data_IF_999552648759
#
_entry.id   IF_999552648759
#
_cell.length_a   1.000
_cell.length_b   1.000
_cell.length_c   1.000
_cell.angle_alpha   90.00
_cell.angle_beta   90.00
_cell.angle_gamma   90.00
#
_symmetry.space_group_name_H-M   'P 1'
#
loop_
_entity.id
_entity.type
_entity.pdbx_description
1 polymer ?
#
# COMPACT_ATOMS: atom_id res chain seq x y z
N UNK A 1 47.67 34.90 29.21
CA UNK A 1 47.40 35.13 28.20
C UNK A 1 46.90 33.84 27.00
N UNK A 2 46.05 33.83 26.91
CA UNK A 2 45.30 32.96 25.19
C UNK A 2 46.71 31.93 24.58
N UNK A 3 46.13 31.00 24.74
CA UNK A 3 45.54 30.67 23.19
C UNK A 3 45.13 28.99 22.89
N UNK A 4 43.47 29.37 23.37
CA UNK A 4 42.33 27.90 22.80
C UNK A 4 42.54 28.04 21.30
N UNK A 5 43.90 27.24 20.87
CA UNK A 5 43.19 27.24 18.96
C UNK A 5 44.14 26.24 18.96
N UNK A 6 43.87 24.88 19.50
CA UNK A 6 44.15 23.79 18.19
C UNK A 6 43.13 22.24 18.35
N UNK A 7 41.60 23.08 18.66
CA UNK A 7 41.17 21.63 18.40
C UNK A 7 39.98 21.87 17.41
N UNK A 8 40.11 22.06 15.91
CA UNK A 8 39.21 22.17 14.80
C UNK A 8 40.30 21.13 13.61
N UNK A 9 39.45 20.28 13.58
CA UNK A 9 39.83 19.31 12.39
C UNK A 9 40.67 18.00 13.11
N UNK A 10 39.66 16.84 12.85
CA UNK A 10 39.37 15.89 12.16
C UNK A 10 37.39 15.72 11.88
N UNK A 11 36.81 16.46 11.97
CA UNK A 11 34.98 15.60 12.06
C UNK A 11 34.77 16.37 10.71
N UNK A 12 35.15 15.73 9.88
CA UNK A 12 34.63 15.79 8.28
C UNK A 12 34.69 14.22 7.72
N UNK A 13 34.03 13.26 7.55
CA UNK A 13 33.28 12.72 6.31
C UNK A 13 32.26 11.14 7.11
N UNK A 14 31.52 11.73 7.25
CA UNK A 14 30.23 10.39 7.35
C UNK A 14 29.21 11.26 7.28
N UNK A 15 28.63 11.98 6.09
CA UNK A 15 27.68 12.92 6.37
C UNK A 15 27.01 12.72 5.02
N UNK A 16 26.35 11.39 4.74
CA UNK A 16 25.27 10.76 3.56
C UNK A 16 25.01 9.32 3.72
N UNK A 17 24.31 9.20 5.02
CA UNK A 17 23.65 7.39 4.94
C UNK A 17 22.75 7.75 6.17
N UNK A 18 22.18 8.65 6.39
CA UNK A 18 20.78 9.13 7.70
C UNK A 18 19.83 9.06 6.88
N UNK A 19 18.98 7.78 6.56
CA UNK A 19 17.62 8.02 6.68
C UNK A 19 16.99 6.76 6.97
N UNK A 20 17.71 5.36 7.19
CA UNK A 20 17.40 4.10 8.19
C UNK A 20 17.47 3.83 9.66
N UNK A 21 17.40 5.15 10.62
CA UNK A 21 16.99 5.15 11.54
C UNK A 21 15.99 4.62 12.30
N UNK A 22 14.80 5.09 11.61
CA UNK A 22 13.36 5.58 12.54
C UNK A 22 13.03 3.80 12.06
N UNK A 23 13.10 3.04 10.48
CA UNK A 23 12.40 2.32 10.31
C UNK A 23 13.29 0.72 11.07
N UNK A 24 14.38 0.89 11.74
CA UNK A 24 15.14 -0.04 12.43
C UNK A 24 14.77 -0.03 14.21
N UNK A 25 14.26 1.37 14.11
CA UNK A 25 13.59 1.20 15.60
C UNK A 25 12.11 0.92 15.51
N UNK A 26 11.44 0.92 14.67
CA UNK A 26 10.13 0.58 14.88
C UNK A 26 10.03 -0.86 14.66
N UNK A 27 10.97 -1.42 14.41
CA UNK A 27 11.13 -3.30 13.89
C UNK A 27 11.83 -3.45 15.26
N UNK A 28 12.67 -3.04 16.15
CA UNK A 28 13.22 -3.23 17.50
C UNK A 28 11.79 -3.44 18.56
N UNK A 29 10.96 -1.85 18.50
CA UNK A 29 9.82 -1.68 19.05
C UNK A 29 8.91 -2.96 19.19
N UNK A 30 8.76 -3.14 17.83
CA UNK A 30 7.60 -4.18 17.41
C UNK A 30 8.37 -5.82 18.43
N UNK A 31 9.36 -6.04 18.06
CA UNK A 31 10.15 -6.81 18.39
C UNK A 31 9.94 -6.96 20.19
N UNK A 32 10.27 -6.30 20.69
CA UNK A 32 10.30 -5.98 22.31
C UNK A 32 8.95 -5.82 22.68
N UNK A 33 7.63 -5.46 22.02
CA UNK A 33 6.07 -6.07 22.73
C UNK A 33 5.93 -7.19 22.66
N UNK A 34 6.34 -7.59 21.14
CA UNK A 34 6.15 -9.10 21.05
C UNK A 34 6.68 -10.13 22.38
N UNK A 35 7.50 -10.02 22.77
CA UNK A 35 8.55 -10.34 23.51
C UNK A 35 7.90 -10.70 25.10
N UNK A 36 7.44 -8.89 25.27
CA UNK A 36 6.71 -8.52 26.25
C UNK A 36 5.06 -9.46 26.48
N UNK A 37 4.25 -9.50 25.27
CA UNK A 37 3.22 -10.52 25.45
C UNK A 37 3.46 -11.47 25.55
N UNK A 38 4.75 -12.52 25.05
CA UNK A 38 5.17 -13.93 25.48
C UNK A 38 5.29 -14.08 26.99
N UNK A 39 6.21 -13.09 27.67
CA UNK A 39 6.14 -13.18 28.64
C UNK A 39 4.67 -12.86 29.84
N UNK A 40 3.90 -11.73 29.29
CA UNK A 40 2.60 -11.55 29.77
C UNK A 40 2.04 -12.64 29.90
N UNK A 41 1.95 -13.58 29.11
CA UNK A 41 1.15 -15.25 28.52
C UNK A 41 1.98 -16.11 29.55
N UNK A 42 3.26 -16.62 29.38
CA UNK A 42 3.94 -17.17 30.51
C UNK A 42 3.32 -16.94 31.86
N UNK A 43 3.59 -15.40 32.56
CA UNK A 43 3.15 -15.02 33.67
C UNK A 43 1.64 -15.49 34.17
N UNK A 44 0.62 -15.19 33.14
CA UNK A 44 -0.57 -15.57 33.23
C UNK A 44 -1.08 -17.27 33.51
N UNK A 45 0.03 -17.84 32.84
CA UNK A 45 0.08 -19.77 33.14
C UNK A 45 0.83 -19.95 34.05
N UNK A 46 1.71 -19.21 34.64
CA UNK A 46 2.18 -19.83 35.95
C UNK A 46 1.26 -19.86 36.96
N UNK A 47 0.32 -18.39 37.23
CA UNK A 47 -0.43 -17.80 37.77
C UNK A 47 -2.07 -18.74 38.28
N UNK A 48 -2.04 -19.18 36.85
CA UNK A 48 -3.27 -19.90 36.92
C UNK A 48 -2.89 -21.53 37.50
N UNK A 49 -1.52 -22.14 37.29
CA UNK A 49 -1.07 -23.31 37.92
C UNK A 49 -1.32 -23.03 39.50
N UNK A 50 -0.97 -21.87 39.92
CA UNK A 50 -0.86 -21.47 41.40
C UNK A 50 -2.15 -21.20 42.03
N UNK A 51 -3.08 -20.60 41.34
CA UNK A 51 -4.15 -20.63 41.64
C UNK A 51 -5.06 -21.90 41.88
N UNK A 52 -4.75 -23.20 40.75
CA UNK A 52 -5.08 -24.24 40.99
C UNK A 52 -4.83 -25.01 42.22
N UNK A 53 -3.66 -24.46 42.86
CA UNK A 53 -3.29 -24.77 44.67
C UNK A 53 -4.33 -24.22 45.61
N UNK A 54 -5.40 -23.34 45.27
CA UNK A 54 -5.74 -22.70 46.16
C UNK A 54 -7.01 -22.91 46.57
N UNK A 55 -7.51 -22.47 47.76
CA UNK A 55 -8.54 -23.13 48.24
C UNK A 55 -9.96 -22.15 47.37
N UNK A 56 -9.48 -20.71 46.81
CA UNK A 56 -9.92 -19.57 46.24
C UNK A 56 -9.83 -19.47 44.73
N UNK A 57 -9.84 -20.90 43.80
CA UNK A 57 -9.35 -20.82 42.66
C UNK A 57 -9.87 -19.88 41.81
N UNK A 58 -11.39 -19.61 41.98
CA UNK A 58 -12.08 -18.67 40.91
C UNK A 58 -11.59 -16.76 41.08
N UNK A 59 -11.63 -16.91 41.91
CA UNK A 59 -11.11 -15.89 42.28
C UNK A 59 -9.88 -15.02 41.95
N UNK A 60 -8.94 -16.00 42.41
CA UNK A 60 -7.62 -15.93 41.96
C UNK A 60 -7.22 -15.90 40.29
N UNK A 61 -7.83 -16.97 39.49
CA UNK A 61 -7.54 -17.22 38.17
C UNK A 61 -8.63 -15.80 37.81
N UNK A 62 -9.74 -15.32 38.22
CA UNK A 62 -10.09 -14.20 37.47
C UNK A 62 -9.64 -12.68 37.94
N UNK A 63 -8.43 -12.61 38.82
CA UNK A 63 -7.21 -11.42 39.40
C UNK A 63 -6.45 -11.80 38.14
N UNK A 64 -5.66 -13.16 37.79
CA UNK A 64 -4.69 -13.40 37.01
C UNK A 64 -5.28 -13.27 36.34
N UNK A 65 -6.67 -13.19 35.37
CA UNK A 65 -7.27 -13.12 34.16
C UNK A 65 -7.18 -11.16 33.79
N UNK A 66 -8.04 -10.48 34.88
CA UNK A 66 -8.24 -8.76 34.83
C UNK A 66 -6.50 -8.27 34.49
N UNK A 67 -5.34 -8.95 35.68
CA UNK A 67 -4.14 -8.52 35.61
C UNK A 67 -3.33 -9.13 33.96
N UNK A 68 -3.65 -10.13 33.45
CA UNK A 68 -3.45 -10.33 31.91
C UNK A 68 -4.39 -9.61 30.64
N UNK A 69 -5.34 -9.70 30.75
CA UNK A 69 -5.81 -8.29 30.34
C UNK A 69 -5.36 -6.79 30.01
N UNK A 70 -5.11 -6.28 31.25
CA UNK A 70 -4.25 -5.22 31.60
C UNK A 70 -2.63 -5.07 30.91
N UNK A 71 -2.29 -5.88 31.14
CA UNK A 71 -1.01 -6.01 30.34
C UNK A 71 -0.80 -5.69 28.99
N UNK A 72 -2.18 -6.67 28.32
CA UNK A 72 -2.17 -6.58 26.78
C UNK A 72 -2.54 -5.82 26.08
N UNK A 73 -3.86 -4.99 27.01
CA UNK A 73 -4.61 -3.77 26.66
C UNK A 73 -3.52 -2.58 26.35
N UNK A 74 -2.45 -2.55 27.44
CA UNK A 74 -1.43 -1.58 27.80
C UNK A 74 -0.19 -1.96 26.20
N UNK A 75 -0.09 -2.94 26.01
CA UNK A 75 0.92 -3.74 24.81
C UNK A 75 0.00 -3.20 23.71
N UNK A 76 -1.36 -3.05 23.50
CA UNK A 76 -1.56 -2.69 22.03
C UNK A 76 -2.19 -1.33 21.43
N UNK A 77 -1.88 -0.52 23.57
CA UNK A 77 -1.81 0.73 22.66
C UNK A 77 -0.81 1.28 22.32
N UNK A 78 0.17 0.90 22.77
CA UNK A 78 1.96 0.56 21.97
C UNK A 78 1.93 0.56 20.83
N UNK A 79 1.68 -0.76 20.28
CA UNK A 79 1.00 -0.72 19.19
C UNK A 79 0.55 0.08 18.41
N UNK A 80 -0.72 0.09 18.82
CA UNK A 80 -1.73 1.32 17.50
C UNK A 80 -0.91 2.41 17.74
N UNK A 81 -0.15 3.19 18.36
CA UNK A 81 0.87 4.64 18.13
C UNK A 81 2.34 3.86 16.45
N UNK A 82 2.47 2.89 16.59
CA UNK A 82 3.60 2.51 15.52
C UNK A 82 2.96 2.37 14.82
N UNK A 83 1.20 1.56 14.29
CA UNK A 83 0.80 1.85 13.26
C UNK A 83 0.27 2.70 12.90
N UNK A 84 -0.09 3.62 13.14
CA UNK A 84 -0.78 5.17 13.17
C UNK A 84 0.65 5.72 12.43
N UNK A 85 1.67 5.83 12.83
CA UNK A 85 2.90 6.69 12.48
C UNK A 85 3.30 5.97 11.14
N UNK A 86 3.25 4.63 11.13
CA UNK A 86 3.55 3.69 9.84
C UNK A 86 2.22 4.32 8.31
N UNK A 87 1.15 4.03 9.19
CA UNK A 87 0.05 4.83 7.74
C UNK A 87 0.61 6.08 7.78
N UNK A 88 0.74 7.20 8.42
CA UNK A 88 1.04 8.58 8.02
C UNK A 88 2.11 8.41 7.17
N UNK A 89 3.00 7.79 7.58
CA UNK A 89 4.07 7.81 6.77
C UNK A 89 4.11 7.04 5.47
N UNK A 90 3.36 6.38 5.12
CA UNK A 90 2.80 5.43 3.77
C UNK A 90 1.74 6.33 3.12
N UNK A 91 0.91 7.53 3.87
CA UNK A 91 0.07 8.12 2.82
C UNK A 91 1.04 9.56 2.71
N UNK A 92 2.23 10.13 3.31
CA UNK A 92 3.02 10.89 2.71
C UNK A 92 3.58 10.41 1.68
N UNK A 93 4.20 9.32 1.58
CA UNK A 93 5.10 8.81 0.57
C UNK A 93 4.14 8.99 -0.93
N UNK A 94 3.16 8.45 -0.45
CA UNK A 94 1.85 8.19 -1.87
C UNK A 94 1.93 9.53 -2.14
N UNK A 95 1.93 10.41 -1.02
CA UNK A 95 1.30 12.23 -1.90
C UNK A 95 2.59 12.51 -2.78
N UNK A 96 3.94 12.35 -1.68
CA UNK A 96 5.10 13.17 -2.42
C UNK A 96 5.05 12.04 -4.05
N UNK A 97 4.99 10.96 -4.17
CA UNK A 97 5.00 10.54 -5.12
C UNK A 97 3.72 10.79 -6.49
N UNK A 98 2.48 10.80 -6.00
CA UNK A 98 1.83 11.43 -6.95
C UNK A 98 2.28 13.03 -7.20
N UNK A 99 2.58 13.83 -6.35
CA UNK A 99 3.21 15.31 -6.88
C UNK A 99 4.04 15.51 -7.64
N UNK A 100 4.82 14.69 -7.49
CA UNK A 100 6.23 13.96 -8.54
C UNK A 100 5.88 14.14 -9.83
N UNK A 101 5.05 12.83 -9.75
CA UNK A 101 4.00 12.68 -11.16
C UNK A 101 3.04 13.49 -11.85
N UNK A 102 2.44 14.22 -11.32
CA UNK A 102 1.86 15.32 -11.85
C UNK A 102 2.91 16.52 -12.13
N UNK A 103 4.17 16.78 -11.29
CA UNK A 103 4.91 17.58 -11.88
C UNK A 103 5.73 17.17 -12.79
N UNK A 104 6.42 16.07 -13.45
CA UNK A 104 6.96 15.54 -14.30
C UNK A 104 6.11 15.68 -15.68
N UNK A 105 4.76 15.15 -15.36
CA UNK A 105 3.68 15.38 -16.10
C UNK A 105 3.08 16.69 -17.20
N UNK A 106 3.16 17.81 -15.77
CA UNK A 106 3.15 19.17 -16.33
C UNK A 106 4.37 19.51 -17.04
N UNK A 107 5.75 19.60 -16.39
CA UNK A 107 6.58 19.70 -17.41
C UNK A 107 6.73 18.77 -19.09
N UNK A 108 5.82 18.25 -19.09
CA UNK A 108 6.38 16.90 -20.29
C UNK A 108 5.34 18.00 -20.95
N UNK A 109 4.16 18.75 -20.59
CA UNK A 109 3.37 19.48 -21.54
C UNK A 109 3.41 20.72 -21.71
N UNK A 110 4.27 21.34 -20.82
CA UNK A 110 5.07 22.47 -20.99
C UNK A 110 6.26 22.63 -21.73
N UNK A 111 6.80 21.57 -22.33
CA UNK A 111 8.25 21.08 -23.20
C UNK A 111 7.10 21.12 -24.58
N UNK A 112 8.02 21.90 -25.46
CA UNK A 112 7.37 22.17 -26.80
C UNK A 112 6.83 21.03 -27.45
N UNK A 113 6.42 20.39 -27.98
CA UNK A 113 5.98 19.38 -28.80
C UNK A 113 6.90 19.41 -30.29
N UNK A 114 7.68 18.10 -30.48
CA UNK A 114 8.58 18.18 -31.95
C UNK A 114 7.29 18.33 -32.75
N UNK A 115 7.37 19.85 -33.58
CA UNK A 115 6.33 19.53 -35.03
C UNK A 115 7.16 18.75 -35.94
N UNK A 116 5.95 17.57 -35.76
CA UNK A 116 6.12 16.62 -37.13
C UNK A 116 5.72 17.39 -38.50
N UNK A 117 6.63 17.22 -38.80
CA UNK A 117 6.14 17.61 -40.55
C UNK A 117 5.20 16.67 -40.62
N UNK A 118 4.00 17.55 -41.19
CA UNK A 118 3.01 16.92 -41.65
C UNK A 118 3.11 15.81 -42.84
N UNK A 119 2.87 14.75 -43.06
CA UNK A 119 2.76 13.96 -44.06
C UNK A 119 2.25 14.35 -45.20
N UNK A 120 3.04 14.71 -46.49
CA UNK A 120 2.68 15.18 -47.56
C UNK A 120 1.54 14.36 -48.11
N UNK A 121 0.57 14.35 -48.47
CA UNK A 121 -1.13 13.66 -48.44
C UNK A 121 -0.26 13.88 -50.16
N UNK A 122 0.31 12.83 -50.42
CA UNK A 122 0.39 12.97 -51.94
C UNK A 122 -0.78 11.53 -52.40
N UNK A 123 -1.77 12.43 -52.65
CA UNK A 123 -2.85 11.52 -53.75
C UNK A 123 -1.91 10.86 -55.07
N UNK A 124 -1.36 9.84 -54.71
CA UNK A 124 -1.04 9.21 -56.29
C UNK A 124 -2.66 8.95 -57.13
N UNK A 125 -2.36 9.06 -58.18
CA UNK A 125 -3.32 8.64 -59.22
C UNK A 125 -3.79 7.16 -58.83
N UNK A 126 -5.06 6.59 -59.69
CA UNK A 126 -5.31 5.30 -59.53
C UNK A 126 -4.34 4.59 -60.44
N UNK A 127 -3.41 3.81 -60.06
CA UNK A 127 -2.50 2.86 -61.06
C UNK A 127 -3.37 2.14 -61.18
N UNK A 128 -3.47 2.15 -62.63
CA UNK A 128 -3.95 0.95 -63.54
C UNK A 128 -2.98 -0.35 -63.44
N UNK A 129 -3.40 -1.19 -63.02
CA UNK A 129 -2.09 -2.76 -62.88
C UNK A 129 -1.44 -2.81 -63.88
N UNK A 130 -0.28 -3.47 -64.23
CA UNK A 130 0.24 -3.93 -64.83
C UNK A 130 0.58 -5.42 -64.38
N UNK A 131 0.35 -7.02 -64.86
CA UNK A 131 0.96 -8.27 -64.50
C UNK A 131 2.30 -8.01 -64.20
N UNK A 132 2.56 -9.06 -63.05
CA UNK A 132 4.03 -9.96 -62.96
C UNK A 132 5.65 -9.22 -63.04
N UNK A 133 6.31 -9.37 -62.69
CA UNK A 133 6.73 -10.19 -61.70
C UNK A 133 7.83 -9.47 -60.34
N UNK A 134 8.59 -10.26 -59.91
CA UNK A 134 9.42 -10.01 -58.64
C UNK A 134 10.52 -8.89 -58.55
N UNK A 135 10.56 -7.91 -57.82
CA UNK A 135 11.50 -7.17 -57.25
C UNK A 135 11.39 -7.30 -55.29
N UNK A 136 12.51 -8.02 -54.97
CA UNK A 136 12.90 -7.93 -53.54
C UNK A 136 12.93 -6.31 -53.06
N UNK A 137 12.34 -6.49 -51.81
CA UNK A 137 12.72 -5.70 -50.53
C UNK A 137 11.82 -5.98 -49.12
N UNK A 138 13.05 -6.63 -48.21
CA UNK A 138 12.99 -6.48 -46.97
C UNK A 138 12.28 -6.95 -46.25
N UNK A 139 12.44 -7.93 -45.01
CA UNK A 139 11.36 -8.72 -44.09
C UNK A 139 11.56 -7.79 -42.86
N UNK A 140 10.09 -6.83 -42.87
CA UNK A 140 9.39 -6.64 -41.74
C UNK A 140 8.31 -7.74 -41.78
N UNK A 141 8.42 -8.53 -40.40
CA UNK A 141 7.75 -9.79 -40.80
C UNK A 141 5.85 -9.16 -40.14
N UNK A 142 5.14 -8.83 -41.53
CA UNK A 142 3.68 -8.84 -41.77
C UNK A 142 3.05 -10.01 -41.34
N UNK A 143 3.03 -10.30 -40.22
CA UNK A 143 2.09 -11.71 -39.24
C UNK A 143 1.50 -11.83 -40.29
N UNK A 144 1.86 -13.54 -40.78
CA UNK A 144 1.13 -14.16 -41.67
C UNK A 144 -0.55 -13.83 -41.35
N UNK A 145 -1.64 -14.17 -42.42
CA UNK A 145 -2.94 -13.95 -41.88
C UNK A 145 -3.43 -14.83 -40.36
N UNK A 146 -3.44 -15.84 -40.29
CA UNK A 146 -3.66 -16.93 -39.28
C UNK A 146 -3.26 -16.55 -37.94
N UNK A 147 -1.82 -15.53 -37.95
CA UNK A 147 -1.24 -14.93 -36.91
C UNK A 147 -2.08 -13.76 -36.23
N UNK A 148 -2.43 -12.86 -37.23
CA UNK A 148 -3.36 -11.97 -37.40
C UNK A 148 -4.55 -12.35 -36.43
N UNK A 149 -5.35 -13.28 -37.12
CA UNK A 149 -6.35 -13.80 -36.30
C UNK A 149 -6.28 -14.54 -35.31
N UNK A 150 -5.55 -15.17 -34.70
CA UNK A 150 -4.91 -15.52 -33.56
C UNK A 150 -4.95 -14.49 -32.26
N UNK A 151 -4.23 -13.47 -32.92
CA UNK A 151 -4.03 -12.37 -32.10
C UNK A 151 -5.46 -11.21 -31.20
N UNK A 152 -6.24 -11.49 -32.63
CA UNK A 152 -7.83 -10.73 -33.01
C UNK A 152 -8.34 -11.74 -31.06
N UNK A 153 -8.56 -12.90 -31.18
CA UNK A 153 -9.26 -13.72 -30.99
C UNK A 153 -8.62 -13.53 -29.32
N UNK A 154 -7.12 -13.84 -29.33
CA UNK A 154 -6.48 -13.77 -27.48
C UNK A 154 -7.15 -12.06 -27.24
N UNK A 155 -7.00 -11.28 -28.16
CA UNK A 155 -7.21 -9.85 -27.58
C UNK A 155 -9.27 -9.60 -27.38
N UNK A 156 -9.69 -10.28 -28.09
CA UNK A 156 -11.17 -10.37 -27.62
C UNK A 156 -11.48 -11.38 -26.20
N UNK A 157 -10.76 -12.63 -26.22
CA UNK A 157 -10.58 -13.37 -24.77
C UNK A 157 -10.13 -12.62 -23.70
N UNK A 158 -9.41 -11.78 -23.18
CA UNK A 158 -8.82 -10.77 -22.75
C UNK A 158 -9.64 -9.87 -22.39
N UNK A 159 -10.46 -9.29 -23.66
CA UNK A 159 -11.38 -8.33 -23.09
C UNK A 159 -12.88 -8.63 -22.51
N UNK A 160 -13.25 -9.97 -22.81
CA UNK A 160 -14.20 -10.62 -22.02
C UNK A 160 -14.14 -10.95 -20.93
N UNK A 161 -12.87 -11.48 -20.27
CA UNK A 161 -12.35 -11.88 -18.93
C UNK A 161 -12.66 -10.39 -18.11
N UNK A 162 -11.92 -8.94 -18.89
CA UNK A 162 -11.71 -8.18 -17.75
C UNK A 162 -13.09 -7.92 -17.86
N UNK A 163 -14.31 -7.77 -18.59
CA UNK A 163 -15.38 -6.88 -18.67
C UNK A 163 -15.82 -8.16 -17.75
N UNK A 164 -16.19 -9.62 -17.55
CA UNK A 164 -16.16 -10.61 -16.48
C UNK A 164 -15.94 -10.51 -15.18
N UNK A 165 -15.01 -10.02 -15.11
CA UNK A 165 -13.89 -9.49 -13.97
C UNK A 165 -14.13 -8.18 -13.29
N UNK A 166 -14.51 -6.95 -13.62
CA UNK A 166 -15.00 -5.46 -13.46
C UNK A 166 -16.51 -6.07 -13.05
N UNK A 167 -17.46 -6.73 -13.60
CA UNK A 167 -18.96 -7.09 -12.99
C UNK A 167 -18.60 -7.63 -11.65
N UNK A 168 -18.07 -8.89 -11.81
CA UNK A 168 -17.95 -9.19 -10.40
C UNK A 168 -17.24 -8.55 -9.42
N UNK A 169 -16.79 -7.63 -9.13
CA UNK A 169 -16.03 -6.81 -8.67
C UNK A 169 -17.42 -5.91 -8.27
N UNK A 170 -18.00 -5.28 -9.02
CA UNK A 170 -19.30 -4.18 -9.06
C UNK A 170 -20.19 -5.01 -7.96
N UNK A 171 -20.43 -6.05 -8.26
CA UNK A 171 -21.89 -7.08 -7.73
C UNK A 171 -21.25 -7.42 -6.23
N UNK A 172 -19.52 -7.35 -6.02
CA UNK A 172 -19.76 -7.75 -4.67
C UNK A 172 -19.38 -6.63 -4.11
N UNK A 173 -18.91 -4.83 -4.34
CA UNK A 173 -18.96 -3.93 -3.64
C UNK A 173 -20.41 -3.47 -3.70
N UNK A 174 -21.04 -4.11 -4.10
CA UNK A 174 -22.94 -3.71 -3.90
C UNK A 174 -23.16 -4.60 -2.57
N UNK A 175 -23.00 -5.67 -2.93
CA UNK A 175 -23.36 -6.78 -1.51
C UNK A 175 -22.39 -5.82 -0.47
N UNK A 176 -21.48 -5.89 -0.57
CA UNK A 176 -20.88 -5.81 0.71
C UNK A 176 -21.44 -4.07 1.51
N UNK A 177 -21.96 -3.18 0.51
CA UNK A 177 -22.89 -2.09 0.71
C UNK A 177 -24.20 -2.34 1.08
N UNK A 178 -24.83 -3.19 0.61
CA UNK A 178 -26.27 -3.97 0.80
C UNK A 178 -25.69 -4.31 2.85
N UNK A 179 -24.72 -5.32 3.00
CA UNK A 179 -24.88 -5.93 4.13
C UNK A 179 -24.21 -4.47 5.15
N UNK A 180 -23.60 -3.85 4.92
CA UNK A 180 -22.88 -2.42 5.68
C UNK A 180 -24.37 -1.73 5.84
N UNK A 181 -25.33 -1.73 4.99
CA UNK A 181 -26.87 -0.68 5.15
C UNK A 181 -27.89 -1.63 6.36
N UNK A 182 -27.85 -3.06 5.90
CA UNK A 182 -28.29 -4.17 6.69
C UNK A 182 -27.87 -3.76 8.32
N UNK A 183 -26.59 -4.04 8.68
CA UNK A 183 -25.88 -4.10 10.13
C UNK A 183 -25.44 -2.67 10.38
N UNK A 184 -25.76 -0.91 9.65
CA UNK A 184 -25.40 -0.03 9.60
C UNK A 184 -26.58 0.71 10.13
N UNK A 185 -28.02 -0.42 10.37
CA UNK A 185 -28.72 0.48 10.81
C UNK A 185 -29.11 0.41 12.35
N UNK A 186 -28.37 0.40 13.18
CA UNK A 186 -28.93 0.72 14.57
C UNK A 186 -28.33 2.43 14.98
N UNK A 187 -29.44 2.60 14.77
CA UNK A 187 -29.69 3.93 14.96
C UNK A 187 -28.87 4.91 16.21
N UNK A 188 -28.03 5.10 15.87
CA UNK A 188 -27.47 6.15 17.02
C UNK A 188 -27.97 6.65 17.93
N UNK A 189 -28.30 6.13 19.11
CA UNK A 189 -28.77 6.78 20.60
C UNK A 189 -27.90 8.13 20.67
N UNK A 190 -28.91 9.18 20.43
CA UNK A 190 -28.51 10.56 20.68
C UNK A 190 -27.80 10.69 22.26
N UNK A 191 -26.56 11.26 22.16
CA UNK A 191 -26.11 11.23 23.24
C UNK A 191 -27.04 11.71 24.36
N UNK A 192 -27.10 11.61 25.57
CA UNK A 192 -28.32 12.08 26.62
C UNK A 192 -27.81 13.84 26.67
N UNK A 193 -29.13 14.15 26.48
CA UNK A 193 -29.22 15.82 27.19
C UNK A 193 -28.61 16.19 28.47
N UNK A 194 -27.48 17.10 28.34
CA UNK A 194 -26.86 17.69 29.47
C UNK A 194 -27.95 18.49 30.72
N UNK A 195 -29.25 18.90 29.84
CA UNK A 195 -30.33 19.55 30.72
C UNK A 195 -30.79 18.60 31.84
N UNK A 196 -31.19 16.87 31.45
CA UNK A 196 -32.60 16.62 32.14
C UNK A 196 -31.70 16.00 33.33
N UNK A 197 -30.95 16.62 34.38
CA UNK A 197 -30.33 16.40 35.57
C UNK A 197 -31.07 17.73 35.99
#
# INVERSE_FOLDING_TARGET
MNQFLLRCGVLSVCGLLACMPAQADDRQERARIARERDEATLRFQQRQRECEQRFAVTACVDEARAEHRQALLRLRGQESVLDEAERKRRAAQRMAAIREKVSAEAARDAAPRPVRPAPAITVSAPRQKPSAAPAASRPTASASSPERSAQEARSRERFEKRQREAKAHRDEAARRQAERAKDGKAAVRPLPDPAAR
#
